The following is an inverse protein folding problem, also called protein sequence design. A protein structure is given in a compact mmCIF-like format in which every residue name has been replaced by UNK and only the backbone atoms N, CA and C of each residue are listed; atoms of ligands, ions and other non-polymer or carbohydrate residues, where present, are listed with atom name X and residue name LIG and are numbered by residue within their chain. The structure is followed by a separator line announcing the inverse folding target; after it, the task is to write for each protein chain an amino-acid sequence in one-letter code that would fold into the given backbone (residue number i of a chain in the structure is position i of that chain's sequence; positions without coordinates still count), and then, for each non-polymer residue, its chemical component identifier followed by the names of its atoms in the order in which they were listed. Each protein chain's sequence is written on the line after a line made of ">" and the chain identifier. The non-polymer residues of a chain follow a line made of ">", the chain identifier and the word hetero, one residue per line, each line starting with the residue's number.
data_IF_250281744517
#
_entry.id   IF_250281744517
#
_cell.length_a   1.000
_cell.length_b   1.000
_cell.length_c   1.000
_cell.angle_alpha   90.00
_cell.angle_beta   90.00
_cell.angle_gamma   90.00
#
_symmetry.space_group_name_H-M   'P 1'
#
loop_
_entity.id
_entity.type
_entity.pdbx_description
1 polymer ?
#
# COMPACT_ATOMS: atom_id res chain seq x y z
N UNK A 1 61.83 -26.40 -20.10
CA UNK A 1 61.37 -25.94 -19.31
C UNK A 1 60.19 -25.08 -19.62
N UNK A 2 58.41 -25.95 -19.60
CA UNK A 2 57.82 -25.31 -19.67
C UNK A 2 57.23 -24.71 -18.69
N UNK A 3 56.95 -23.37 -18.85
CA UNK A 3 56.38 -22.53 -17.74
C UNK A 3 54.71 -22.41 -18.27
N UNK A 4 53.84 -23.04 -17.57
CA UNK A 4 52.26 -22.46 -18.05
C UNK A 4 51.61 -21.77 -17.05
N UNK A 5 51.27 -20.53 -17.58
CA UNK A 5 50.61 -19.52 -16.88
C UNK A 5 49.35 -19.31 -16.67
N UNK A 6 49.06 -20.00 -15.41
CA UNK A 6 47.34 -20.30 -15.06
C UNK A 6 47.07 -18.54 -15.15
N UNK A 7 45.91 -17.89 -15.82
CA UNK A 7 44.85 -16.70 -15.77
C UNK A 7 44.52 -17.38 -14.45
N UNK A 8 44.16 -16.40 -13.55
CA UNK A 8 43.45 -16.02 -12.43
C UNK A 8 42.59 -14.59 -12.78
N UNK A 9 41.48 -15.30 -13.09
CA UNK A 9 39.63 -14.50 -13.71
C UNK A 9 39.55 -14.28 -12.17
N UNK A 10 39.38 -12.92 -11.54
CA UNK A 10 38.78 -12.85 -9.98
C UNK A 10 37.74 -11.94 -10.57
N UNK A 11 36.85 -12.77 -10.60
CA UNK A 11 35.26 -12.44 -10.72
C UNK A 11 34.49 -12.30 -9.36
N UNK A 12 34.60 -10.70 -9.43
CA UNK A 12 33.80 -9.81 -7.89
C UNK A 12 32.28 -9.84 -8.72
N UNK A 13 31.70 -11.41 -7.88
CA UNK A 13 30.41 -11.57 -7.70
C UNK A 13 29.46 -9.86 -7.16
N UNK A 14 29.44 -8.70 -7.93
CA UNK A 14 28.54 -8.11 -7.31
C UNK A 14 27.22 -8.76 -6.50
N UNK A 15 26.99 -8.89 -5.39
CA UNK A 15 25.42 -9.53 -4.62
C UNK A 15 24.69 -7.71 -5.08
N UNK A 16 24.06 -7.82 -6.13
CA UNK A 16 22.83 -7.13 -6.27
C UNK A 16 21.69 -7.31 -5.03
N UNK A 17 21.56 -6.31 -4.04
CA UNK A 17 20.72 -6.65 -2.97
C UNK A 17 19.36 -6.64 -3.59
N UNK A 18 18.14 -8.05 -3.39
CA UNK A 18 17.73 -8.43 -3.78
C UNK A 18 16.36 -7.73 -3.10
N UNK A 19 15.74 -6.30 -3.24
CA UNK A 19 15.36 -5.63 -2.43
C UNK A 19 13.74 -6.51 -2.27
N UNK A 20 12.94 -7.08 -0.83
CA UNK A 20 12.11 -7.88 -0.96
C UNK A 20 11.33 -7.12 -1.69
N UNK A 21 10.15 -7.74 -3.13
CA UNK A 21 9.04 -7.14 -3.45
C UNK A 21 8.17 -7.02 -2.27
N UNK A 22 7.30 -6.00 -1.69
CA UNK A 22 6.00 -5.82 -1.21
C UNK A 22 5.07 -7.56 -2.47
N UNK A 23 5.00 -8.19 -1.03
CA UNK A 23 4.07 -9.39 -1.63
C UNK A 23 2.32 -8.88 -1.95
N UNK A 24 1.51 -9.36 -2.40
CA UNK A 24 0.14 -9.29 -3.01
C UNK A 24 -0.53 -9.90 -1.55
N UNK A 25 -0.05 -10.37 -0.72
CA UNK A 25 -0.76 -11.07 0.62
C UNK A 25 -0.81 -9.40 1.77
N UNK A 26 0.60 -9.19 1.59
CA UNK A 26 0.52 -7.94 2.58
C UNK A 26 0.01 -6.74 2.10
N UNK A 27 -0.62 -6.78 0.47
CA UNK A 27 -0.84 -5.51 -0.25
C UNK A 27 -2.86 -5.95 0.46
N UNK A 28 -3.23 -7.19 0.50
CA UNK A 28 -4.61 -7.27 0.38
C UNK A 28 -4.87 -7.23 2.18
N UNK A 29 -3.67 -7.65 2.72
CA UNK A 29 -4.23 -7.21 4.55
C UNK A 29 -3.86 -5.55 4.63
N UNK A 30 -3.64 -4.82 3.99
CA UNK A 30 -3.60 -3.66 4.10
C UNK A 30 -4.54 -3.17 3.55
N UNK A 31 -5.19 -3.82 2.30
CA UNK A 31 -6.25 -2.91 1.52
C UNK A 31 -7.36 -3.24 2.94
N UNK A 32 -7.52 -4.33 3.39
CA UNK A 32 -8.77 -4.83 4.70
C UNK A 32 -8.56 -3.85 5.67
N UNK A 33 -7.31 -3.76 6.15
CA UNK A 33 -7.62 -2.97 7.31
C UNK A 33 -8.04 -1.48 7.37
N UNK A 34 -7.36 -1.20 5.90
CA UNK A 34 -8.31 0.27 6.09
C UNK A 34 -9.66 0.45 5.53
N UNK A 35 -10.22 -0.49 5.38
CA UNK A 35 -11.30 -0.93 5.25
C UNK A 35 -11.78 -1.01 6.73
N UNK A 36 -11.42 -1.94 8.03
CA UNK A 36 -11.58 -2.21 9.17
C UNK A 36 -11.61 -0.84 10.03
N UNK A 37 -10.67 -0.16 9.66
CA UNK A 37 -10.14 1.25 10.59
C UNK A 37 -11.07 2.20 9.92
N UNK A 38 -11.65 2.59 8.91
CA UNK A 38 -12.33 3.17 8.14
C UNK A 38 -13.40 3.70 9.18
N UNK A 39 -13.54 5.08 9.54
CA UNK A 39 -14.35 5.71 10.30
C UNK A 39 -16.35 5.29 9.88
N UNK A 40 -16.75 4.74 10.67
CA UNK A 40 -18.34 4.61 10.51
C UNK A 40 -18.86 5.38 10.91
N UNK A 41 -19.02 6.86 9.83
CA UNK A 41 -19.95 8.08 10.19
C UNK A 41 -21.95 7.72 10.29
N UNK A 42 -21.95 6.83 9.98
CA UNK A 42 -23.36 6.15 10.46
C UNK A 42 -24.74 7.20 9.50
N UNK A 43 -23.57 8.21 8.46
CA UNK A 43 -24.07 9.17 7.47
C UNK A 43 -24.34 8.52 5.89
N UNK A 44 -25.24 8.23 5.60
CA UNK A 44 -25.39 8.01 4.04
C UNK A 44 -24.53 9.14 3.22
N UNK A 45 -23.98 8.85 2.63
CA UNK A 45 -22.44 10.14 1.66
C UNK A 45 -22.67 10.95 2.49
N UNK A 46 -21.71 10.91 3.36
CA UNK A 46 -20.88 12.28 3.85
C UNK A 46 -19.56 12.36 3.06
N UNK A 47 -19.94 12.19 1.44
CA UNK A 47 -18.66 12.86 0.56
C UNK A 47 -17.95 11.92 0.00
N UNK A 48 -17.71 10.96 0.99
CA UNK A 48 -16.97 9.20 0.44
C UNK A 48 -17.62 7.96 0.23
N UNK A 49 -17.09 7.73 -0.60
CA UNK A 49 -17.43 6.62 -0.86
C UNK A 49 -16.81 4.81 -0.52
N UNK A 50 -17.37 3.88 -0.79
CA UNK A 50 -17.25 2.59 -0.45
C UNK A 50 -16.77 2.52 1.33
N UNK A 51 -16.68 1.27 1.26
CA UNK A 51 -16.44 0.59 2.48
C UNK A 51 -15.07 1.53 3.15
N UNK A 52 -13.93 1.91 2.16
CA UNK A 52 -13.31 2.33 2.33
C UNK A 52 -13.05 3.66 2.47
N UNK A 53 -13.88 4.93 2.52
CA UNK A 53 -14.14 5.67 2.64
C UNK A 53 -12.81 7.10 1.51
N UNK A 54 -13.85 6.67 0.34
CA UNK A 54 -12.85 7.11 -0.73
C UNK A 54 -13.23 8.26 -1.25
N UNK A 55 -12.54 9.48 -1.34
CA UNK A 55 -13.08 10.96 -1.50
C UNK A 55 -13.29 10.36 -3.37
N UNK A 56 -14.51 11.16 -3.77
CA UNK A 56 -15.10 11.19 -5.02
C UNK A 56 -13.91 11.22 -6.63
N UNK A 57 -13.16 12.33 -6.32
CA UNK A 57 -12.33 13.00 -7.11
C UNK A 57 -11.14 12.33 -7.88
N UNK A 58 -10.94 10.83 -6.69
CA UNK A 58 -9.78 9.90 -6.64
C UNK A 58 -10.38 8.48 -7.86
N UNK A 59 -11.87 8.77 -7.74
CA UNK A 59 -12.08 6.96 -8.44
C UNK A 59 -12.11 7.36 -9.64
N UNK A 60 -12.28 8.25 -10.75
CA UNK A 60 -12.13 8.01 -11.97
C UNK A 60 -10.47 7.89 -12.50
N UNK A 61 -9.86 8.79 -12.01
CA UNK A 61 -8.30 8.43 -12.15
C UNK A 61 -7.70 7.83 -11.59
N UNK A 62 -8.23 6.67 -10.43
CA UNK A 62 -7.32 5.31 -9.77
C UNK A 62 -8.35 4.20 -10.57
N UNK A 63 -9.63 4.45 -11.03
CA UNK A 63 -10.08 3.25 -11.78
C UNK A 63 -9.47 3.38 -13.13
N UNK A 64 -9.37 4.46 -13.76
CA UNK A 64 -8.52 4.31 -15.23
C UNK A 64 -7.44 3.96 -14.71
N UNK A 65 -6.47 3.88 -14.20
CA UNK A 65 -5.07 3.92 -13.88
C UNK A 65 -5.31 2.29 -13.81
N UNK A 66 -5.79 1.99 -12.82
CA UNK A 66 -5.69 0.24 -13.00
C UNK A 66 -6.38 -0.63 -13.74
N UNK A 67 -7.19 -0.44 -13.95
CA UNK A 67 -8.25 -0.95 -14.56
C UNK A 67 -8.50 -1.01 -16.63
N UNK A 68 -8.26 0.61 -16.66
CA UNK A 68 -8.21 0.78 -18.10
C UNK A 68 -9.62 1.74 -18.11
N UNK A 69 -10.39 1.93 -17.26
CA UNK A 69 -11.76 2.62 -17.68
C UNK A 69 -12.06 3.33 -16.48
N UNK A 70 -12.51 4.73 -16.60
CA UNK A 70 -12.75 5.24 -15.75
C UNK A 70 -14.22 4.13 -14.75
N UNK A 71 -14.28 4.84 -13.36
CA UNK A 71 -15.52 4.34 -13.33
C UNK A 71 -16.32 5.60 -12.26
N UNK A 72 -17.84 5.62 -12.33
CA UNK A 72 -18.09 6.92 -11.26
C UNK A 72 -18.09 6.43 -9.86
N UNK A 73 -18.20 7.05 -8.70
CA UNK A 73 -18.71 7.12 -7.45
C UNK A 73 -19.47 5.86 -7.50
N UNK A 74 -20.83 6.59 -7.87
CA UNK A 74 -21.58 5.19 -7.83
C UNK A 74 -21.35 3.99 -8.50
N UNK A 75 -20.68 3.69 -9.47
CA UNK A 75 -20.37 2.79 -9.92
C UNK A 75 -19.40 2.12 -8.92
N UNK A 76 -18.67 2.86 -8.55
CA UNK A 76 -17.37 2.02 -7.34
C UNK A 76 -18.23 1.48 -6.23
N UNK A 77 -18.53 2.73 -5.33
CA UNK A 77 -20.11 2.05 -4.25
C UNK A 77 -20.82 0.65 -4.52
N UNK A 78 -21.13 0.49 -5.70
CA UNK A 78 -22.17 -0.97 -6.13
C UNK A 78 -21.09 -1.95 -6.33
N UNK A 79 -19.83 -1.92 -6.72
CA UNK A 79 -19.15 -3.09 -7.13
C UNK A 79 -17.71 -2.99 -6.00
N UNK A 80 -18.21 -3.43 -5.04
CA UNK A 80 -17.17 -3.99 -3.76
C UNK A 80 -15.66 -4.51 -4.33
N UNK A 81 -15.98 -5.81 -4.86
CA UNK A 81 -15.04 -5.83 -5.71
C UNK A 81 -14.06 -5.70 -6.60
N UNK A 82 -14.49 -4.66 -7.46
CA UNK A 82 -13.57 -3.57 -8.19
C UNK A 82 -13.23 -2.58 -7.57
N UNK A 83 -14.00 -2.35 -6.46
CA UNK A 83 -13.47 -1.03 -5.91
C UNK A 83 -12.20 -2.11 -4.94
N UNK A 84 -12.42 -3.23 -4.33
CA UNK A 84 -11.12 -3.83 -3.88
C UNK A 84 -9.77 -4.09 -4.57
N UNK A 85 -10.43 -4.58 -6.15
CA UNK A 85 -9.44 -4.50 -7.02
C UNK A 85 -8.37 -3.42 -6.97
N UNK A 86 -9.14 -2.18 -7.60
CA UNK A 86 -8.63 -0.80 -7.64
C UNK A 86 -7.48 -0.11 -6.35
N UNK A 87 -8.22 -0.66 -5.18
CA UNK A 87 -7.30 0.02 -4.17
C UNK A 87 -6.27 -0.88 -3.91
N UNK A 88 -6.25 -1.90 -4.34
CA UNK A 88 -5.48 -3.34 -4.63
C UNK A 88 -4.11 -2.88 -4.96
N UNK A 89 -4.28 -2.46 -6.69
CA UNK A 89 -3.37 -1.66 -7.10
C UNK A 89 -2.78 -0.62 -6.80
N UNK A 90 -3.45 0.40 -6.37
CA UNK A 90 -2.80 1.99 -5.62
C UNK A 90 -2.17 0.89 -4.37
N UNK A 91 -2.49 0.49 -3.60
CA UNK A 91 -1.66 0.47 -2.20
C UNK A 91 -0.68 -0.62 -2.84
N UNK A 92 -1.19 -1.18 -3.51
CA UNK A 92 0.65 -1.70 -4.11
C UNK A 92 1.66 -0.75 -4.25
N UNK A 93 1.59 0.32 -4.89
CA UNK A 93 2.68 1.27 -5.43
C UNK A 93 2.58 1.97 -4.21
N UNK A 94 1.82 2.64 -3.41
CA UNK A 94 2.34 2.95 -2.04
C UNK A 94 3.41 2.14 -1.32
N UNK A 95 2.91 0.97 -0.66
CA UNK A 95 3.60 -0.19 0.04
C UNK A 95 5.29 -0.10 -0.47
N UNK A 96 5.22 -0.38 -1.92
CA UNK A 96 6.44 -0.60 -2.68
C UNK A 96 7.25 1.00 -2.24
N UNK A 97 6.63 2.06 -2.48
CA UNK A 97 7.46 3.49 -2.13
C UNK A 97 7.95 3.71 -1.21
N UNK A 98 6.52 3.35 0.05
CA UNK A 98 6.87 3.45 1.97
C UNK A 98 7.46 2.56 2.60
N UNK A 99 8.24 1.24 1.96
CA UNK A 99 9.09 0.11 2.48
C UNK A 99 10.25 0.65 2.58
N UNK A 100 10.67 0.58 1.86
CA UNK A 100 12.35 1.50 1.76
C UNK A 100 12.27 2.67 2.65
N UNK A 101 11.50 3.98 2.39
CA UNK A 101 11.89 4.96 3.45
C UNK A 101 11.17 4.51 4.87
N UNK A 102 11.06 3.26 5.15
CA UNK A 102 10.74 2.62 6.47
C UNK A 102 11.97 2.30 6.73
N UNK A 103 13.10 1.79 6.27
CA UNK A 103 13.67 1.35 6.63
C UNK A 103 13.33 -0.10 6.51
N UNK A 104 12.95 -0.31 5.66
CA UNK A 104 12.33 -2.08 5.59
C UNK A 104 11.82 -2.43 6.55
N UNK A 105 10.95 -1.92 7.56
CA UNK A 105 10.01 -2.26 8.67
C UNK A 105 8.83 -2.23 8.07
N UNK A 106 8.78 -3.15 8.34
CA UNK A 106 6.98 -3.65 7.61
C UNK A 106 6.06 -2.63 8.73
N UNK A 107 5.97 -2.93 10.26
CA UNK A 107 5.02 -1.98 10.61
C UNK A 107 5.19 -0.73 10.65
N UNK A 108 6.34 0.12 10.52
CA UNK A 108 6.64 1.53 9.86
C UNK A 108 5.87 1.50 8.44
N UNK A 109 6.08 0.79 7.50
CA UNK A 109 5.74 1.29 5.93
C UNK A 109 4.31 1.03 6.13
N UNK A 110 3.66 0.29 6.65
CA UNK A 110 1.75 0.13 6.89
C UNK A 110 1.75 1.20 7.34
N UNK A 111 2.08 1.71 8.59
CA UNK A 111 1.70 2.92 9.17
C UNK A 111 1.86 4.12 7.93
N UNK A 112 2.88 4.42 7.51
CA UNK A 112 3.05 5.82 6.74
C UNK A 112 1.91 5.10 5.41
N UNK A 113 1.92 4.10 4.97
CA UNK A 113 0.77 4.14 3.70
C UNK A 113 -0.58 4.11 4.24
N UNK A 114 -0.54 3.99 5.67
CA UNK A 114 -1.98 4.22 6.34
C UNK A 114 -2.03 5.96 6.27
N UNK A 115 -1.34 6.10 6.66
CA UNK A 115 -1.11 7.68 6.26
C UNK A 115 -1.10 8.36 5.42
N UNK A 116 -0.65 8.56 4.58
CA UNK A 116 -0.65 8.47 2.83
C UNK A 116 -2.29 8.79 2.47
N UNK A 117 -3.29 7.86 2.89
CA UNK A 117 -4.41 6.80 2.99
C UNK A 117 -5.20 8.13 3.34
N UNK A 118 -5.00 8.34 4.66
CA UNK A 118 -6.33 9.72 5.45
C UNK A 118 -5.43 10.91 5.49
N UNK A 119 -4.33 11.08 4.83
CA UNK A 119 -3.95 13.05 5.05
C UNK A 119 -3.58 13.05 3.25
N UNK A 120 -2.73 12.50 3.01
CA UNK A 120 -2.00 12.53 1.19
C UNK A 120 -0.36 12.35 1.85
N UNK A 121 -0.12 12.55 3.17
CA UNK A 121 1.19 12.52 3.61
C UNK A 121 1.74 11.46 4.24
N UNK A 122 2.67 10.42 3.95
CA UNK A 122 2.78 9.53 4.41
C UNK A 122 4.01 9.92 6.35
N UNK A 123 4.45 10.94 5.91
CA UNK A 123 5.33 11.31 7.49
C UNK A 123 4.38 11.86 8.52
N UNK A 124 3.56 11.89 8.15
CA UNK A 124 2.04 12.16 9.43
C UNK A 124 1.66 10.89 10.79
N UNK A 125 2.75 9.70 9.99
CA UNK A 125 2.22 8.47 10.44
C UNK A 125 2.00 8.47 11.92
N UNK A 126 3.13 8.96 12.88
CA UNK A 126 3.19 9.56 13.87
C UNK A 126 2.61 10.31 14.72
N UNK A 127 1.89 11.49 13.96
CA UNK A 127 1.80 12.76 14.63
C UNK A 127 0.33 12.90 14.86
N UNK A 128 -0.32 13.74 15.94
CA UNK A 128 -1.87 13.76 16.32
C UNK A 128 -2.92 13.13 15.98
N UNK A 129 -4.01 13.12 15.79
CA UNK A 129 -5.22 11.80 15.38
C UNK A 129 -4.53 10.96 14.10
N UNK A 130 -3.53 11.48 13.24
CA UNK A 130 -3.04 10.05 12.12
C UNK A 130 -2.26 9.05 13.14
N UNK A 131 -1.99 9.49 14.09
CA UNK A 131 -1.12 8.67 14.63
C UNK A 131 -2.26 7.28 15.06
N UNK A 132 -3.41 7.88 15.72
CA UNK A 132 -4.18 6.76 16.20
C UNK A 132 -4.90 5.97 14.85
N UNK A 133 -5.23 6.56 14.01
CA UNK A 133 -5.79 6.55 13.16
C UNK A 133 -4.72 4.68 12.19
N UNK A 134 -3.41 5.29 12.47
CA UNK A 134 -2.52 4.49 11.46
C UNK A 134 -1.90 3.25 12.69
N UNK A 135 -2.38 3.84 13.97
CA UNK A 135 -2.31 2.21 14.89
C UNK A 135 -3.06 1.32 14.71
N UNK A 136 -4.48 1.95 14.49
CA UNK A 136 -5.52 0.93 14.25
C UNK A 136 -5.51 0.06 12.93
N UNK A 137 -4.99 0.78 12.04
CA UNK A 137 -4.79 0.24 10.44
C UNK A 137 -3.47 -0.49 10.67
N UNK A 138 -2.71 -0.93 11.81
CA UNK A 138 -1.72 -1.64 12.13
C UNK A 138 -2.12 -2.93 12.69
N UNK A 139 -3.15 -2.35 13.66
CA UNK A 139 -3.30 -3.87 14.73
C UNK A 139 -4.70 -4.59 13.56
N UNK A 140 -5.56 -3.87 12.64
CA UNK A 140 -6.29 -4.70 11.76
C UNK A 140 -5.19 -5.74 11.20
N UNK A 141 -4.25 -4.86 10.21
CA UNK A 141 -3.11 -5.45 9.22
C UNK A 141 -2.29 -6.66 10.24
N UNK A 142 -1.99 -6.75 11.72
CA UNK A 142 -1.31 -7.55 12.24
C UNK A 142 -2.70 -8.77 12.23
N UNK A 143 -4.02 -8.50 12.42
CA UNK A 143 -4.99 -9.59 12.44
C UNK A 143 -5.16 -10.30 10.92
N UNK A 144 -4.87 -10.08 10.38
CA UNK A 144 -4.86 -10.37 8.90
C UNK A 144 -3.94 -11.63 8.54
N UNK A 145 -3.00 -11.27 9.58
CA UNK A 145 -1.50 -11.98 9.05
C UNK A 145 -0.95 -12.91 10.01
N UNK A 146 -2.03 -12.95 10.74
CA UNK A 146 -2.05 -14.00 11.79
C UNK A 146 -2.54 -15.41 11.49
#
# INVERSE_FOLDING_TARGET
>A
MKLSRILVGLSLLWAVPVFAQVSNTQVQALVEALRLAAPQTGTPNDGLYSEWQIKPENIPRWSKLCMGQEMTPAQFEADQAKAREVLGCVMTDVLKEEYPKSQDNEAIAIRRAAAWWMTGDPNQYNQGQTASYTEKVLQFYQQQRS
#
